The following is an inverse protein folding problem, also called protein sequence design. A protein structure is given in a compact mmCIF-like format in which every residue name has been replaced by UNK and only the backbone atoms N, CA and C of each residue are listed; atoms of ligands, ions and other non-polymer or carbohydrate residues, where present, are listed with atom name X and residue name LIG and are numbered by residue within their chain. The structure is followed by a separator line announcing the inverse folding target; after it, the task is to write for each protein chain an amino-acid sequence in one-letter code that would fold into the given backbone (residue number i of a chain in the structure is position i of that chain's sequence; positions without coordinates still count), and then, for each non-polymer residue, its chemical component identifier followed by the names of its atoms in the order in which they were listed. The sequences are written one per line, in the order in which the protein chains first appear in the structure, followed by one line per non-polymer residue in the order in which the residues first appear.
data_IF_741064207151
#
_entry.id   IF_741064207151
#
_cell.length_a   1.000
_cell.length_b   1.000
_cell.length_c   1.000
_cell.angle_alpha   90.00
_cell.angle_beta   90.00
_cell.angle_gamma   90.00
#
_symmetry.space_group_name_H-M   'P 1'
#
loop_
_entity.id
_entity.type
_entity.pdbx_description
1 polymer ?
#
# COMPACT_ATOMS: atom_id res chain seq x y z
N UNK A 1 -11.37 10.55 9.39
CA UNK A 1 -10.95 10.94 10.93
C UNK A 1 -11.23 12.11 11.60
N UNK A 2 -11.20 12.06 12.57
CA UNK A 2 -12.03 13.17 13.18
C UNK A 2 -10.71 13.05 14.40
N UNK A 3 -10.14 14.30 14.36
CA UNK A 3 -8.83 14.71 15.51
C UNK A 3 -9.80 15.99 16.47
N UNK A 4 -9.57 15.47 17.76
CA UNK A 4 -9.80 16.27 18.96
C UNK A 4 -8.23 16.84 19.85
N UNK A 5 -8.70 17.46 20.48
CA UNK A 5 -7.66 18.24 21.08
C UNK A 5 -6.38 17.44 21.79
N UNK A 6 -6.86 16.19 21.84
CA UNK A 6 -5.75 15.53 22.51
C UNK A 6 -5.25 14.21 21.46
N UNK A 7 -6.03 14.42 20.39
CA UNK A 7 -5.66 13.14 19.26
C UNK A 7 -3.75 12.83 18.60
N UNK A 8 -3.65 13.78 19.11
CA UNK A 8 -1.60 13.60 18.40
C UNK A 8 -0.76 13.62 19.46
N UNK A 9 -1.50 13.07 21.13
CA UNK A 9 -0.51 12.85 22.61
C UNK A 9 -0.31 11.68 21.99
N UNK A 10 0.53 10.93 21.92
CA UNK A 10 0.91 9.39 21.78
C UNK A 10 0.45 8.13 22.80
N UNK A 11 -0.34 8.48 24.14
CA UNK A 11 -1.07 7.82 24.65
C UNK A 11 -2.16 7.41 24.13
N UNK A 12 -2.94 8.29 23.17
CA UNK A 12 -4.03 8.22 22.57
C UNK A 12 -3.99 7.66 20.81
N UNK A 13 -2.99 7.49 20.56
CA UNK A 13 -2.69 6.70 18.69
C UNK A 13 -2.20 5.66 19.43
N UNK A 14 -2.81 5.11 18.63
CA UNK A 14 -2.27 3.53 18.23
C UNK A 14 -0.14 3.07 18.16
N UNK A 15 0.08 2.20 18.17
CA UNK A 15 0.97 1.69 18.02
C UNK A 15 1.47 2.13 16.44
N UNK A 16 2.36 2.44 15.81
CA UNK A 16 2.77 2.80 14.54
C UNK A 16 3.06 1.28 14.39
N UNK A 17 2.47 0.62 13.17
CA UNK A 17 2.82 -0.12 12.29
C UNK A 17 3.05 0.82 10.87
N UNK A 18 4.73 -0.12 10.30
CA UNK A 18 5.59 0.23 9.43
C UNK A 18 5.32 -0.81 8.14
N UNK A 19 4.60 -0.10 6.67
CA UNK A 19 4.82 -1.21 6.10
C UNK A 19 5.80 -0.91 5.15
N UNK A 20 6.66 -1.97 4.71
CA UNK A 20 8.17 -1.96 3.85
C UNK A 20 7.70 -2.44 2.66
N UNK A 21 7.87 -1.81 1.87
CA UNK A 21 8.24 -2.27 0.51
C UNK A 21 9.61 -2.33 -0.42
N UNK A 22 10.24 -3.74 -0.03
CA UNK A 22 11.71 -3.77 0.02
C UNK A 22 12.45 -4.06 -1.32
N UNK A 23 11.18 -4.16 -2.39
CA UNK A 23 11.65 -5.19 -3.80
C UNK A 23 12.10 -4.06 -4.75
N UNK A 24 11.37 -3.28 -5.20
CA UNK A 24 11.45 -2.29 -5.91
C UNK A 24 11.18 -2.43 -7.43
N UNK A 25 9.80 -3.25 -8.06
CA UNK A 25 9.89 -3.70 -9.36
C UNK A 25 9.63 -2.39 -10.31
N UNK A 26 10.32 -0.83 -9.94
CA UNK A 26 10.24 -0.32 -10.53
C UNK A 26 11.67 -0.41 -11.17
N UNK A 27 12.31 -0.20 -10.36
CA UNK A 27 14.40 -0.18 -10.57
C UNK A 27 14.63 -1.49 -10.56
N UNK A 28 15.81 -1.02 -11.47
CA UNK A 28 16.78 -2.32 -11.77
C UNK A 28 17.83 -2.78 -11.05
N UNK A 29 18.41 -4.06 -10.86
CA UNK A 29 18.97 -4.08 -9.76
C UNK A 29 20.40 -3.12 -9.90
N UNK A 30 20.86 -2.90 -10.90
CA UNK A 30 22.18 -1.94 -10.99
C UNK A 30 21.80 -0.65 -10.64
N UNK A 31 20.27 -0.06 -10.39
CA UNK A 31 20.38 1.23 -9.60
C UNK A 31 20.52 1.06 -8.18
N UNK A 32 20.38 -0.04 -7.14
CA UNK A 32 20.64 -0.17 -5.81
C UNK A 32 21.25 -1.42 -5.57
N UNK A 33 22.66 -2.16 -5.98
CA UNK A 33 22.98 -3.50 -5.90
C UNK A 33 22.90 -3.96 -4.52
N UNK A 34 23.63 -3.01 -3.95
CA UNK A 34 23.92 -3.33 -2.20
C UNK A 34 22.28 -3.81 -2.07
N UNK A 35 20.99 -3.41 -2.38
CA UNK A 35 19.59 -3.32 -1.58
C UNK A 35 18.96 -4.01 -2.35
N UNK A 36 19.02 -3.92 -3.78
CA UNK A 36 17.74 -4.92 -4.59
C UNK A 36 18.15 -6.04 -4.46
N UNK A 37 17.41 -7.30 -3.70
CA UNK A 37 17.26 -8.55 -3.90
C UNK A 37 16.66 -9.40 -5.41
N UNK A 38 17.84 -10.05 -5.70
CA UNK A 38 17.32 -10.95 -7.23
C UNK A 38 17.01 -12.06 -6.77
N UNK A 39 17.97 -13.12 -5.82
CA UNK A 39 17.24 -14.32 -5.43
C UNK A 39 16.50 -14.56 -4.54
N UNK A 40 15.87 -15.63 -4.56
CA UNK A 40 14.80 -16.06 -3.76
C UNK A 40 15.73 -16.13 -2.41
N UNK A 41 16.71 -16.42 -2.13
CA UNK A 41 17.01 -16.37 -0.66
C UNK A 41 17.17 -15.28 -0.12
N UNK A 42 17.83 -13.94 -1.23
CA UNK A 42 18.25 -12.38 -1.16
C UNK A 42 16.40 -12.34 -0.56
N UNK A 43 15.74 -12.19 -1.45
CA UNK A 43 14.16 -11.58 -1.37
C UNK A 43 13.82 -12.38 0.40
N UNK A 44 13.57 -13.52 0.63
CA UNK A 44 13.32 -13.98 2.15
C UNK A 44 14.28 -13.15 2.84
N UNK A 45 15.44 -13.15 2.68
CA UNK A 45 16.44 -12.69 3.81
C UNK A 45 16.16 -11.26 4.22
N UNK A 46 15.91 -10.33 2.98
CA UNK A 46 15.60 -9.33 3.08
C UNK A 46 14.58 -8.99 3.27
N UNK A 47 13.19 -9.63 3.71
CA UNK A 47 11.94 -9.91 4.70
C UNK A 47 12.27 -10.07 6.31
N UNK A 48 13.04 -10.71 6.46
CA UNK A 48 13.67 -11.08 7.74
C UNK A 48 14.48 -9.97 8.21
N UNK A 49 15.34 -8.87 7.29
CA UNK A 49 15.82 -7.84 8.05
C UNK A 49 15.04 -6.51 8.10
N UNK A 50 13.99 -6.54 7.55
CA UNK A 50 13.19 -5.52 7.67
C UNK A 50 12.29 -5.61 8.40
N UNK A 51 12.02 -6.96 9.00
CA UNK A 51 11.00 -7.09 10.30
C UNK A 51 12.07 -6.88 11.76
N UNK A 52 13.26 -7.73 11.36
CA UNK A 52 14.53 -6.90 12.55
C UNK A 52 14.47 -5.60 12.85
N UNK A 53 14.19 -4.88 11.86
CA UNK A 53 14.51 -3.48 11.68
C UNK A 53 13.19 -2.48 12.02
N UNK A 54 12.01 -3.45 12.58
CA UNK A 54 10.47 -2.96 13.20
C UNK A 54 9.81 -2.94 12.02
N UNK A 55 9.65 -2.69 10.72
CA UNK A 55 8.55 -3.32 9.94
C UNK A 55 7.67 -4.39 9.83
N UNK A 56 6.37 -4.19 9.93
CA UNK A 56 5.48 -5.31 10.78
C UNK A 56 4.50 -5.62 9.46
N UNK A 57 4.37 -4.80 7.84
CA UNK A 57 3.82 -5.01 6.99
C UNK A 57 4.40 -5.28 5.96
N UNK A 58 4.82 -7.09 4.88
CA UNK A 58 5.60 -6.64 3.60
C UNK A 58 4.80 -6.21 2.65
N UNK A 59 5.10 -5.36 1.83
CA UNK A 59 4.38 -5.09 0.68
C UNK A 59 4.79 -5.75 -0.09
N UNK A 60 4.62 -7.16 -0.93
CA UNK A 60 5.42 -8.30 -1.84
C UNK A 60 5.51 -7.65 -3.24
N UNK A 61 6.16 -8.16 -3.55
CA UNK A 61 6.59 -8.35 -5.43
C UNK A 61 7.61 -9.31 -5.43
N UNK A 62 7.84 -9.17 -6.55
CA UNK A 62 9.15 -10.78 -6.36
C UNK A 62 9.42 -10.62 -7.97
N UNK A 63 11.07 -11.20 -7.73
CA UNK A 63 11.69 -10.86 -9.16
C UNK A 63 12.01 -12.23 -9.77
N UNK A 64 12.66 -12.29 -11.08
CA UNK A 64 13.08 -13.53 -11.89
C UNK A 64 14.95 -13.10 -11.29
N UNK A 65 15.49 -14.39 -11.42
CA UNK A 65 16.63 -14.51 -11.85
C UNK A 65 17.53 -13.20 -12.95
N UNK A 66 16.44 -12.68 -13.73
CA UNK A 66 17.44 -11.49 -14.14
C UNK A 66 17.06 -10.64 -13.98
N UNK A 67 16.67 -10.47 -12.73
CA UNK A 67 16.14 -8.87 -11.87
C UNK A 67 14.76 -8.74 -12.54
N UNK A 68 14.31 -8.99 -13.30
CA UNK A 68 13.15 -8.20 -13.91
C UNK A 68 11.89 -9.21 -12.63
N UNK A 69 11.01 -7.98 -12.81
CA UNK A 69 9.57 -8.31 -11.88
C UNK A 69 8.97 -9.57 -12.35
N UNK A 70 8.38 -10.80 -11.49
CA UNK A 70 8.18 -12.03 -11.74
C UNK A 70 6.41 -11.92 -11.96
N UNK A 71 6.08 -12.49 -12.89
CA UNK A 71 4.52 -12.43 -13.40
C UNK A 71 3.68 -13.99 -13.41
N UNK A 72 4.48 -14.85 -12.40
CA UNK A 72 4.28 -16.22 -12.33
C UNK A 72 4.04 -16.30 -10.70
N UNK A 73 2.67 -16.76 -10.48
CA UNK A 73 1.93 -17.02 -9.27
C UNK A 73 3.24 -18.15 -8.53
N UNK A 74 3.26 -19.21 -8.78
CA UNK A 74 4.81 -20.24 -8.10
C UNK A 74 5.89 -19.52 -7.91
N UNK A 75 6.48 -18.12 -8.20
CA UNK A 75 7.25 -17.48 -7.44
C UNK A 75 6.82 -16.75 -6.23
N UNK A 76 5.36 -16.33 -6.50
CA UNK A 76 4.81 -15.45 -5.31
C UNK A 76 4.67 -16.35 -4.08
N UNK A 77 3.86 -17.50 -4.32
CA UNK A 77 4.35 -19.03 -3.85
C UNK A 77 5.14 -19.16 -3.46
N UNK A 78 6.23 -19.52 -3.65
CA UNK A 78 7.38 -19.82 -3.10
C UNK A 78 8.29 -18.56 -2.35
N UNK A 79 8.13 -17.67 -2.62
CA UNK A 79 8.60 -16.18 -1.52
C UNK A 79 7.84 -16.11 -0.49
N UNK A 80 6.35 -16.61 -0.64
CA UNK A 80 5.48 -16.33 0.53
C UNK A 80 5.58 -17.50 1.53
N UNK A 81 6.10 -18.46 0.82
CA UNK A 81 6.30 -19.74 1.65
C UNK A 81 7.22 -19.75 2.81
N UNK A 82 8.34 -18.96 2.06
CA UNK A 82 9.95 -18.53 2.54
C UNK A 82 9.57 -17.41 3.68
N UNK A 83 8.99 -16.60 3.53
CA UNK A 83 8.74 -15.07 4.56
C UNK A 83 7.90 -15.71 5.40
N UNK A 84 6.70 -16.59 5.34
CA UNK A 84 6.05 -17.18 6.12
C UNK A 84 7.04 -18.06 7.57
N UNK A 85 7.51 -19.14 6.49
CA UNK A 85 8.50 -20.24 7.12
C UNK A 85 9.31 -18.94 8.48
N UNK A 86 9.99 -17.96 7.96
CA UNK A 86 11.57 -17.07 8.74
C UNK A 86 10.46 -15.88 9.36
N UNK A 87 9.51 -15.55 9.40
CA UNK A 87 8.73 -14.62 10.26
C UNK A 87 7.56 -14.21 9.86
N UNK A 88 6.65 -15.72 10.76
CA UNK A 88 5.30 -16.01 10.76
C UNK A 88 4.74 -15.23 11.42
N UNK A 89 4.57 -13.59 12.03
CA UNK A 89 3.84 -12.43 12.51
C UNK A 89 4.29 -11.44 11.78
N UNK A 90 4.76 -11.49 10.46
CA UNK A 90 5.16 -10.70 9.53
C UNK A 90 3.60 -10.37 8.87
N UNK A 91 2.49 -9.47 8.44
CA UNK A 91 1.65 -9.21 7.84
C UNK A 91 2.31 -9.64 6.33
N UNK A 92 1.47 -10.37 5.16
CA UNK A 92 2.32 -10.29 4.12
C UNK A 92 1.11 -9.71 3.01
N UNK A 93 1.60 -8.40 2.63
CA UNK A 93 0.42 -7.46 1.59
C UNK A 93 0.85 -8.07 0.21
N UNK A 94 0.44 -8.62 -0.78
CA UNK A 94 0.74 -8.79 -2.15
C UNK A 94 0.24 -7.69 -2.78
N UNK A 95 1.43 -7.18 -3.53
CA UNK A 95 1.14 -6.13 -4.37
C UNK A 95 0.14 -5.88 -5.58
N UNK A 96 -1.08 -5.32 -6.01
CA UNK A 96 -1.92 -6.08 -7.01
C UNK A 96 -1.60 -5.89 -8.58
N UNK A 97 -0.39 -5.17 -9.12
CA UNK A 97 0.05 -5.14 -10.29
C UNK A 97 1.64 -5.54 -10.94
N UNK A 98 1.52 -6.47 -9.72
CA UNK A 98 2.55 -7.50 -10.03
C UNK A 98 3.89 -7.76 -11.15
N UNK A 99 4.14 -6.92 -12.12
CA UNK A 99 5.20 -6.51 -12.64
C UNK A 99 4.82 -4.98 -13.40
N UNK A 100 6.03 -4.20 -13.38
CA UNK A 100 5.67 -3.05 -13.73
C UNK A 100 6.60 -2.76 -14.59
N UNK A 101 7.36 -3.40 -15.22
CA UNK A 101 8.57 -3.61 -16.25
C UNK A 101 8.02 -3.30 -17.65
N UNK A 102 8.87 -2.43 -18.67
CA UNK A 102 8.46 -2.78 -20.25
C UNK A 102 8.84 -4.30 -20.42
N UNK A 103 8.16 -4.67 -21.09
CA UNK A 103 8.34 -6.15 -21.91
C UNK A 103 9.33 -5.84 -23.03
N UNK A 104 9.65 -4.60 -23.52
CA UNK A 104 11.19 -4.94 -24.69
C UNK A 104 11.25 -3.24 -24.32
N UNK A 105 12.68 -3.00 -24.80
CA UNK A 105 13.10 -1.45 -24.42
C UNK A 105 12.48 -0.42 -25.71
N UNK A 106 12.08 0.74 -24.91
CA UNK A 106 11.02 1.53 -25.29
C UNK A 106 9.36 1.11 -25.49
N UNK A 107 8.85 -0.15 -24.89
CA UNK A 107 7.65 -0.28 -24.76
C UNK A 107 7.04 -0.01 -23.26
N UNK A 108 5.81 0.27 -23.19
CA UNK A 108 5.04 0.66 -22.48
C UNK A 108 5.16 -0.09 -21.13
N UNK A 109 5.73 0.17 -20.09
CA UNK A 109 5.43 -0.52 -18.66
C UNK A 109 4.23 -0.89 -18.67
N UNK A 110 3.45 -2.26 -18.06
CA UNK A 110 2.60 -2.97 -18.41
C UNK A 110 2.19 -3.75 -17.14
N UNK A 111 1.21 -3.87 -16.25
CA UNK A 111 0.30 -3.99 -15.39
C UNK A 111 0.45 -5.53 -15.87
N UNK A 112 0.22 -6.95 -15.33
CA UNK A 112 -0.64 -8.21 -15.29
C UNK A 112 -1.59 -8.23 -16.16
N UNK A 113 -2.11 -8.88 -16.75
CA UNK A 113 -4.18 -9.16 -17.56
C UNK A 113 -4.43 -8.77 -16.40
N UNK A 114 -6.01 -8.55 -16.54
CA UNK A 114 -6.97 -8.49 -15.49
C UNK A 114 -7.11 -10.12 -15.36
N UNK A 115 -7.24 -11.01 -15.91
CA UNK A 115 -7.08 -12.58 -15.41
C UNK A 115 -5.85 -13.01 -14.39
N UNK A 116 -4.71 -12.46 -14.79
CA UNK A 116 -3.99 -12.68 -14.20
C UNK A 116 -3.92 -12.23 -12.72
N UNK A 117 -4.46 -10.99 -12.77
CA UNK A 117 -4.25 -9.83 -11.72
C UNK A 117 -5.72 -11.05 -10.69
N UNK A 118 -6.50 -11.29 -10.99
CA UNK A 118 -7.55 -12.16 -10.52
C UNK A 118 -7.25 -13.23 -9.80
N UNK A 119 -6.03 -14.09 -10.32
CA UNK A 119 -5.72 -15.11 -9.42
C UNK A 119 -4.65 -14.86 -8.62
N UNK A 120 -4.24 -13.65 -7.83
CA UNK A 120 -4.01 -13.49 -7.05
C UNK A 120 -5.07 -13.97 -5.86
N UNK A 121 -6.13 -14.19 -5.80
CA UNK A 121 -6.88 -14.76 -5.29
C UNK A 121 -6.60 -16.39 -4.82
N UNK A 122 -5.65 -16.97 -6.01
CA UNK A 122 -5.62 -18.47 -5.29
C UNK A 122 -3.68 -18.18 -5.69
N UNK A 123 -3.44 -17.71 -4.87
CA UNK A 123 -1.97 -17.71 -4.01
C UNK A 123 -2.07 -18.83 -3.10
N UNK A 124 -1.22 -20.03 -3.02
CA UNK A 124 -0.96 -21.05 -2.03
C UNK A 124 0.57 -21.02 -1.54
N UNK A 125 1.32 -20.37 -0.32
CA UNK A 125 -0.20 -20.68 1.03
C UNK A 125 -0.20 -18.71 0.63
N UNK A 126 -1.36 -18.88 1.18
CA UNK A 126 -2.16 -17.07 0.99
C UNK A 126 -1.48 -16.60 1.76
N UNK A 127 -1.73 -15.35 1.11
CA UNK A 127 -1.21 -13.47 2.16
C UNK A 127 -2.05 -13.23 3.19
N UNK A 128 -1.75 -12.19 3.76
CA UNK A 128 -2.65 -11.62 4.55
C UNK A 128 -3.62 -10.64 3.79
N UNK A 129 -3.11 -9.99 2.65
CA UNK A 129 -3.74 -8.90 2.39
C UNK A 129 -3.13 -8.88 0.33
N UNK A 130 -4.04 -8.84 -0.38
CA UNK A 130 -3.83 -7.86 -1.97
C UNK A 130 -3.95 -6.77 -1.46
N UNK A 131 -2.98 -5.82 -2.18
CA UNK A 131 -3.48 -4.86 -2.45
C UNK A 131 -4.70 -4.32 -4.16
N UNK A 132 -5.46 -3.79 -4.06
CA UNK A 132 -6.45 -3.53 -4.93
C UNK A 132 -6.73 -1.90 -5.21
N UNK A 133 -6.54 -1.74 -6.15
CA UNK A 133 -6.76 -0.04 -7.33
C UNK A 133 -8.63 -0.16 -7.36
N UNK A 134 -9.33 0.40 -7.02
CA UNK A 134 -10.52 0.69 -7.43
C UNK A 134 -11.36 1.34 -8.39
N UNK A 135 -9.97 1.95 -9.46
CA UNK A 135 -10.95 2.93 -10.99
C UNK A 135 -9.61 2.83 -11.30
N UNK A 136 -10.08 2.36 -12.76
CA UNK A 136 -8.75 3.00 -13.87
C UNK A 136 -8.28 4.30 -13.91
N UNK A 137 -6.68 4.64 -13.63
CA UNK A 137 -6.40 5.98 -13.91
C UNK A 137 -4.83 6.04 -14.38
N UNK A 138 -4.94 7.31 -14.50
CA UNK A 138 -3.22 7.38 -15.48
C UNK A 138 -2.35 7.45 -14.26
N UNK A 139 -0.92 7.11 -14.60
CA UNK A 139 -0.28 7.19 -13.37
C UNK A 139 1.25 7.40 -14.11
N UNK A 140 1.36 8.83 -13.97
CA UNK A 140 2.54 9.35 -14.55
C UNK A 140 3.45 9.42 -13.37
N UNK A 141 4.48 8.71 -13.43
CA UNK A 141 5.51 9.00 -11.87
C UNK A 141 6.64 9.91 -12.08
N UNK A 142 6.63 10.24 -13.43
CA UNK A 142 7.29 10.87 -14.05
C UNK A 142 7.08 12.62 -13.24
N UNK A 143 6.11 12.69 -13.18
CA UNK A 143 5.50 14.44 -12.94
C UNK A 143 5.85 14.54 -11.78
N UNK A 144 6.36 13.96 -10.59
CA UNK A 144 6.93 14.66 -9.15
C UNK A 144 8.33 14.54 -9.17
N UNK A 145 9.39 13.53 -10.72
CA UNK A 145 10.51 13.55 -10.54
C UNK A 145 11.72 14.64 -10.91
N UNK A 146 12.40 14.79 -9.94
CA UNK A 146 13.24 16.01 -10.34
C UNK A 146 14.28 15.28 -11.37
N UNK A 147 15.36 15.73 -11.90
CA UNK A 147 16.30 14.92 -12.70
C UNK A 147 17.29 14.73 -11.72
N UNK A 148 17.75 14.93 -10.05
CA UNK A 148 18.36 14.74 -9.33
C UNK A 148 17.81 13.32 -8.79
N UNK A 149 16.64 12.97 -8.74
CA UNK A 149 16.02 11.68 -8.62
C UNK A 149 16.39 10.50 -9.51
N UNK A 150 16.00 10.99 -10.78
CA UNK A 150 16.82 9.92 -12.06
C UNK A 150 18.43 9.75 -12.06
N UNK A 151 18.93 10.68 -11.91
CA UNK A 151 20.13 10.68 -12.17
C UNK A 151 21.07 9.66 -11.48
N UNK A 152 21.68 8.74 -12.79
CA UNK A 152 22.47 7.62 -12.60
C UNK A 152 21.42 6.44 -12.14
N UNK A 153 20.55 6.49 -12.54
CA UNK A 153 19.17 5.52 -12.52
C UNK A 153 18.81 4.65 -13.84
N UNK A 154 18.20 3.92 -13.87
CA UNK A 154 17.31 3.18 -15.14
C UNK A 154 16.69 4.44 -15.56
N UNK A 155 16.20 5.27 -14.76
CA UNK A 155 14.96 6.10 -14.84
C UNK A 155 15.49 7.21 -16.02
N UNK A 156 16.56 7.71 -15.71
CA UNK A 156 17.14 8.39 -16.58
C UNK A 156 17.67 8.60 -18.20
N UNK A 157 17.25 6.71 -18.59
CA UNK A 157 16.81 6.64 -19.87
C UNK A 157 15.44 6.88 -20.47
N UNK A 158 15.57 7.60 -21.58
CA UNK A 158 14.45 8.35 -22.12
C UNK A 158 13.36 6.87 -22.50
N UNK A 159 14.07 5.76 -22.52
CA UNK A 159 12.70 4.85 -22.96
C UNK A 159 11.94 4.17 -21.43
N UNK A 160 12.97 3.89 -20.35
CA UNK A 160 12.34 3.93 -19.14
C UNK A 160 11.16 4.87 -18.70
N UNK A 161 11.61 6.38 -19.13
CA UNK A 161 10.76 7.47 -18.64
C UNK A 161 9.66 7.33 -19.25
N UNK A 162 9.88 7.34 -20.64
CA UNK A 162 8.37 7.34 -21.10
C UNK A 162 7.68 6.31 -21.17
N UNK A 163 7.79 5.15 -20.79
CA UNK A 163 6.85 4.19 -20.01
C UNK A 163 6.18 5.04 -18.80
N UNK A 164 6.91 5.14 -17.89
CA UNK A 164 6.20 5.66 -16.44
C UNK A 164 5.40 6.69 -16.85
N UNK A 165 5.54 7.36 -17.68
CA UNK A 165 4.85 8.77 -18.13
C UNK A 165 3.86 8.15 -18.76
N UNK A 166 3.39 7.56 -19.55
CA UNK A 166 2.19 7.04 -20.17
C UNK A 166 1.68 5.99 -19.17
N UNK A 167 1.86 5.39 -18.81
CA UNK A 167 1.11 4.49 -17.77
C UNK A 167 -0.41 4.80 -17.09
N UNK A 168 -0.62 3.74 -17.47
CA UNK A 168 -2.14 3.03 -16.74
C UNK A 168 -2.56 1.84 -16.02
N UNK A 169 -3.29 2.52 -14.74
CA UNK A 169 -3.79 1.39 -14.01
C UNK A 169 -5.32 0.82 -14.40
N UNK A 170 -5.12 -0.35 -15.20
CA UNK A 170 -6.75 -0.61 -15.51
C UNK A 170 -7.52 -1.44 -14.32
N UNK A 171 -8.29 -0.44 -13.60
CA UNK A 171 -9.62 -1.50 -12.53
C UNK A 171 -11.01 -0.86 -13.03
N UNK A 172 -11.71 -1.58 -14.27
CA UNK A 172 -12.99 -1.28 -14.61
C UNK A 172 -13.96 -1.90 -12.99
N UNK A 173 -15.15 -1.03 -12.87
CA UNK A 173 -15.89 -1.26 -11.92
C UNK A 173 -16.07 -2.53 -11.99
N UNK A 174 -16.74 -3.58 -13.20
CA UNK A 174 -16.55 -5.37 -13.39
C UNK A 174 -15.88 -5.66 -12.93
N UNK A 175 -14.84 -5.32 -12.91
CA UNK A 175 -13.09 -6.12 -12.43
C UNK A 175 -12.95 -5.83 -11.13
N UNK A 176 -12.76 -4.69 -10.66
CA UNK A 176 -13.15 -4.61 -9.22
C UNK A 176 -14.34 -5.58 -8.39
N UNK A 177 -15.22 -5.16 -8.57
CA UNK A 177 -16.04 -6.11 -7.83
C UNK A 177 -15.87 -7.66 -8.22
N UNK A 178 -15.78 -8.15 -9.10
CA UNK A 178 -15.31 -9.82 -9.43
C UNK A 178 -13.76 -9.94 -8.34
N UNK A 179 -12.95 -8.96 -8.72
CA UNK A 179 -11.78 -9.05 -7.66
C UNK A 179 -11.90 -9.43 -5.85
N UNK A 180 -12.87 -8.11 -5.94
CA UNK A 180 -12.81 -8.38 -4.19
C UNK A 180 -13.93 -9.52 -3.83
N UNK A 181 -14.74 -10.04 -4.83
CA UNK A 181 -15.29 -11.65 -4.25
C UNK A 181 -14.62 -12.76 -4.37
N UNK A 182 -13.96 -12.62 -5.58
CA UNK A 182 -12.70 -13.76 -5.32
C UNK A 182 -11.21 -13.60 -3.90
N UNK A 183 -11.47 -12.43 -3.90
CA UNK A 183 -10.31 -12.23 -2.23
C UNK A 183 -11.28 -12.33 -1.30
N UNK A 184 -12.57 -12.31 -0.97
CA UNK A 184 -13.21 -11.99 0.29
C UNK A 184 -13.54 -13.87 0.19
N UNK A 185 -14.06 -14.62 -0.85
CA UNK A 185 -13.90 -16.05 -1.23
C UNK A 185 -12.86 -16.61 -0.87
N UNK A 186 -11.56 -16.38 -1.00
CA UNK A 186 -10.93 -17.19 -0.10
C UNK A 186 -10.07 -16.91 0.94
N UNK A 187 -10.90 -15.83 1.44
CA UNK A 187 -10.35 -15.51 2.81
C UNK A 187 -9.02 -14.33 3.09
N UNK A 188 -8.60 -13.71 1.98
CA UNK A 188 -7.60 -12.97 2.34
C UNK A 188 -8.33 -11.41 1.95
N UNK A 189 -7.82 -10.87 2.84
CA UNK A 189 -8.45 -9.38 3.03
C UNK A 189 -7.64 -8.42 1.95
N UNK A 190 -8.23 -7.64 1.68
CA UNK A 190 -8.54 -6.57 0.61
C UNK A 190 -7.67 -5.19 0.98
N UNK A 191 -7.07 -5.10 0.27
CA UNK A 191 -6.02 -3.65 1.09
C UNK A 191 -5.77 -2.69 -0.08
N UNK A 192 -6.91 -1.61 0.27
CA UNK A 192 -7.62 -0.49 -0.99
C UNK A 192 -6.34 0.53 -1.61
N UNK A 193 -5.72 0.53 -2.21
CA UNK A 193 -4.34 1.47 -2.86
C UNK A 193 -5.76 3.12 -3.55
N UNK A 194 -5.51 3.99 -2.82
CA UNK A 194 -6.51 4.92 -3.25
C UNK A 194 -6.00 6.31 -3.69
N UNK A 195 -6.07 6.44 -5.04
CA UNK A 195 -5.16 7.61 -5.53
C UNK A 195 -5.87 9.07 -5.10
N UNK A 196 -6.90 9.39 -5.00
CA UNK A 196 -7.55 10.90 -4.20
C UNK A 196 -9.44 9.99 -3.94
N UNK A 197 -9.80 11.23 -3.20
CA UNK A 197 -10.91 10.96 -2.57
C UNK A 197 -12.19 10.60 -3.56
N UNK A 198 -12.55 10.53 -4.77
CA UNK A 198 -13.29 9.90 -5.53
C UNK A 198 -13.07 8.70 -5.47
N UNK A 199 -12.09 8.21 -5.20
CA UNK A 199 -11.80 6.13 -4.98
C UNK A 199 -12.11 5.86 -3.39
N UNK A 200 -12.05 6.61 -2.62
CA UNK A 200 -12.59 6.65 -0.86
C UNK A 200 -14.31 6.54 -1.05
N UNK A 201 -14.79 7.54 -2.06
CA UNK A 201 -16.25 7.27 -2.10
C UNK A 201 -17.11 6.35 -2.86
N UNK A 202 -16.09 5.82 -3.87
CA UNK A 202 -16.06 4.62 -4.35
C UNK A 202 -15.92 2.93 -3.66
N UNK A 203 -14.84 3.11 -2.40
CA UNK A 203 -15.35 1.89 -1.69
C UNK A 203 -16.51 2.17 -0.68
N UNK A 204 -16.86 3.55 -0.49
CA UNK A 204 -17.66 3.47 0.67
C UNK A 204 -19.31 3.13 0.08
N UNK A 205 -19.24 3.58 -1.12
CA UNK A 205 -20.50 2.84 -2.28
C UNK A 205 -20.49 1.52 -2.59
N UNK A 206 -19.40 0.81 -2.23
CA UNK A 206 -19.12 -0.91 -2.25
C UNK A 206 -19.74 -1.38 -0.49
N UNK A 207 -19.22 -0.67 -0.33
CA UNK A 207 -19.67 -1.22 1.71
C UNK A 207 -21.21 -1.41 1.72
N UNK A 208 -21.67 -0.06 1.05
CA UNK A 208 -23.38 0.44 1.03
C UNK A 208 -23.77 -0.78 0.35
N UNK A 209 -23.22 -0.96 -0.73
CA UNK A 209 -24.37 -2.19 -1.57
C UNK A 209 -24.00 -3.55 -0.94
N UNK A 210 -23.07 -3.63 -0.10
CA UNK A 210 -22.62 -5.05 1.00
C UNK A 210 -21.85 -5.74 -1.02
N UNK A 211 -20.75 -5.29 -1.17
CA UNK A 211 -20.06 -5.81 -2.19
C UNK A 211 -18.39 -5.88 -1.51
N UNK A 212 -18.73 -5.06 -0.61
CA UNK A 212 -17.55 -5.58 0.52
C UNK A 212 -18.00 -5.52 1.81
N UNK A 213 -17.70 -6.51 2.99
CA UNK A 213 -17.70 -6.55 4.11
C UNK A 213 -16.70 -7.00 4.89
N UNK A 214 -16.27 -6.18 5.11
CA UNK A 214 -14.59 -6.05 6.17
C UNK A 214 -13.86 -4.92 6.77
N UNK A 215 -13.17 -5.36 7.70
CA UNK A 215 -12.02 -4.03 8.09
C UNK A 215 -11.75 -3.16 6.80
N UNK A 216 -11.61 -1.58 7.09
CA UNK A 216 -11.16 -0.59 5.97
C UNK A 216 -9.36 -0.84 6.11
N UNK A 217 -8.53 -1.41 5.43
CA UNK A 217 -7.46 -1.04 5.48
C UNK A 217 -7.10 -0.40 3.85
N UNK A 218 -6.68 1.11 4.31
CA UNK A 218 -6.52 2.21 3.27
C UNK A 218 -4.94 2.36 2.60
N UNK A 219 -4.43 2.52 1.38
CA UNK A 219 -3.36 3.39 1.57
C UNK A 219 -3.88 4.92 0.58
N UNK A 220 -3.69 5.94 1.74
CA UNK A 220 -3.58 7.08 0.30
C UNK A 220 -2.43 7.02 -0.56
N UNK A 221 -2.14 7.10 -1.70
CA UNK A 221 -1.06 7.21 -2.69
C UNK A 221 -1.21 8.28 -3.70
N UNK A 222 0.00 9.01 -3.19
CA UNK A 222 0.44 10.61 -3.10
C UNK A 222 1.40 10.59 -4.63
N UNK A 223 1.08 10.06 -5.45
CA UNK A 223 2.14 10.24 -6.48
C UNK A 223 2.22 11.37 -7.93
N UNK A 224 0.95 12.67 -7.88
CA UNK A 224 0.59 12.96 -8.88
C UNK A 224 0.33 12.41 -10.25
N UNK A 225 0.41 13.03 -10.94
CA UNK A 225 0.06 12.33 -12.87
C UNK A 225 -1.21 11.19 -12.82
N UNK A 226 -2.20 11.88 -12.01
CA UNK A 226 -3.41 10.96 -12.12
C UNK A 226 -3.89 11.30 -10.38
N UNK A 227 -2.82 10.82 -9.75
CA UNK A 227 -3.40 10.42 -8.39
C UNK A 227 -2.97 12.01 -7.45
N UNK A 228 -3.59 11.87 -6.19
CA UNK A 228 -3.19 13.15 -5.79
C UNK A 228 -1.58 13.37 -5.52
N UNK A 229 -1.03 15.05 -5.41
CA UNK A 229 0.38 14.94 -5.65
C UNK A 229 0.67 15.16 -3.88
N UNK A 230 1.61 15.00 -3.33
CA UNK A 230 2.18 14.86 -1.95
C UNK A 230 1.89 16.31 -0.91
N UNK A 231 0.49 17.08 -0.93
CA UNK A 231 0.86 18.41 -0.50
C UNK A 231 0.07 17.76 0.85
N UNK A 232 0.35 18.95 2.08
CA UNK A 232 -0.32 18.48 2.82
C UNK A 232 -1.93 18.77 2.77
N UNK A 233 -2.04 19.79 2.13
CA UNK A 233 -3.50 20.08 1.64
C UNK A 233 -4.05 18.95 1.28
N UNK A 234 -4.01 17.90 0.46
CA UNK A 234 -4.34 16.99 -0.19
C UNK A 234 -4.16 16.00 0.98
N UNK A 235 -3.23 15.93 1.53
CA UNK A 235 -3.27 14.94 2.97
C UNK A 235 -4.03 14.75 3.71
N UNK A 236 -4.56 16.25 4.29
CA UNK A 236 -5.42 16.40 5.26
C UNK A 236 -7.32 16.30 4.67
N UNK A 237 -7.29 16.88 3.61
CA UNK A 237 -8.65 16.36 2.80
C UNK A 237 -8.99 15.37 2.52
N UNK A 238 -7.89 14.26 2.31
CA UNK A 238 -7.89 12.98 2.39
C UNK A 238 -8.75 12.43 3.51
N UNK A 239 -7.54 13.01 4.75
CA UNK A 239 -7.34 11.79 6.25
C UNK A 239 -9.08 12.06 6.84
N UNK A 240 -9.15 13.61 6.37
CA UNK A 240 -10.61 13.49 7.14
C UNK A 240 -11.84 13.22 6.99
N UNK A 241 -11.63 12.62 5.66
CA UNK A 241 -12.88 11.76 4.61
C UNK A 241 -12.63 10.21 5.06
N UNK A 242 -11.87 9.69 5.65
CA UNK A 242 -11.39 8.79 6.40
C UNK A 242 -12.68 7.94 7.40
N UNK A 243 -13.22 7.28 7.26
CA UNK A 243 -13.87 6.79 8.46
C UNK A 243 -12.43 6.41 10.18
N UNK A 244 -13.40 6.81 10.83
CA UNK A 244 -12.79 6.48 12.51
C UNK A 244 -12.10 5.03 12.39
N UNK A 245 -12.97 4.42 11.99
CA UNK A 245 -12.79 3.04 11.93
C UNK A 245 -12.08 1.84 11.24
N UNK A 246 -11.55 2.89 9.90
CA UNK A 246 -10.61 2.79 9.33
C UNK A 246 -8.97 2.59 10.02
N UNK A 247 -7.89 1.56 8.87
CA UNK A 247 -6.35 2.25 9.19
C UNK A 247 -6.56 2.19 7.95
N UNK A 248 -5.53 3.75 8.07
CA UNK A 248 -4.73 4.19 7.05
C UNK A 248 -3.13 4.40 6.69
N UNK A 249 -2.52 4.07 5.75
CA UNK A 249 -1.17 4.28 5.55
C UNK A 249 -0.95 5.22 4.35
N UNK A 250 -0.21 6.21 4.64
CA UNK A 250 0.30 7.01 3.72
C UNK A 250 1.77 6.23 2.81
N UNK A 251 1.46 6.89 1.20
CA UNK A 251 2.33 6.48 0.56
C UNK A 251 2.81 7.47 -0.78
N UNK A 252 3.98 7.69 -0.98
CA UNK A 252 4.80 8.78 -1.95
C UNK A 252 5.89 8.37 -2.68
N UNK A 253 6.61 8.75 -3.14
CA UNK A 253 7.35 8.63 -4.01
C UNK A 253 9.31 9.54 -3.07
N UNK A 254 10.02 9.38 -3.31
CA UNK A 254 11.12 9.85 -3.81
C UNK A 254 11.22 10.53 -2.22
N UNK A 255 11.86 11.74 -2.47
CA UNK A 255 11.76 12.57 -1.64
C UNK A 255 10.73 13.71 -0.51
N UNK A 256 9.89 12.91 -1.08
CA UNK A 256 8.54 13.40 -0.10
C UNK A 256 8.20 12.42 0.73
N UNK A 257 8.75 10.71 0.50
CA UNK A 257 8.40 9.85 1.41
C UNK A 257 8.46 10.09 2.90
N UNK A 258 9.97 10.55 2.95
CA UNK A 258 9.98 10.76 4.62
C UNK A 258 9.01 12.03 5.39
N UNK A 259 9.36 13.90 4.08
CA UNK A 259 8.60 14.41 4.66
C UNK A 259 6.73 13.56 5.10
N UNK A 260 6.25 13.06 3.89
CA UNK A 260 5.31 12.68 4.22
C UNK A 260 4.60 11.99 5.60
N UNK A 261 5.73 10.62 5.45
CA UNK A 261 5.63 9.43 6.54
C UNK A 261 6.06 10.70 8.20
N UNK A 262 6.87 11.42 8.33
CA UNK A 262 6.75 12.42 9.41
C UNK A 262 5.10 12.79 9.94
N UNK A 263 4.67 13.49 8.53
CA UNK A 263 3.34 13.88 9.51
C UNK A 263 2.04 12.88 9.44
N UNK A 264 2.66 11.80 8.48
CA UNK A 264 1.69 10.58 9.05
C UNK A 264 1.75 10.06 10.52
N UNK A 265 2.81 10.28 10.62
CA UNK A 265 3.45 9.11 12.25
C UNK A 265 2.61 10.13 13.28
N UNK A 266 3.44 11.95 13.11
CA UNK A 266 2.90 12.59 14.20
C UNK A 266 1.02 12.57 13.87
N UNK A 267 0.33 12.39 13.03
CA UNK A 267 -0.50 12.19 13.25
C UNK A 267 -1.56 11.08 13.72
N UNK A 268 -0.57 10.03 14.06
CA UNK A 268 -1.51 8.85 14.68
C UNK A 268 -1.69 7.71 13.78
N UNK A 269 -1.11 8.16 12.29
CA UNK A 269 -1.44 7.48 11.07
C UNK A 269 -0.18 6.42 11.14
N UNK A 270 -0.09 5.50 9.81
CA UNK A 270 1.01 3.94 9.62
C UNK A 270 1.59 4.95 8.12
N UNK A 271 3.00 5.09 8.46
CA UNK A 271 4.19 5.09 7.17
C UNK A 271 4.14 3.63 6.16
N UNK A 272 4.48 3.70 4.93
CA UNK A 272 5.19 3.20 4.01
C UNK A 272 6.37 3.87 3.57
N UNK A 273 7.15 2.50 3.80
CA UNK A 273 9.20 3.08 2.92
C UNK A 273 9.49 1.56 2.26
N UNK A 274 10.41 2.02 2.06
CA UNK A 274 11.23 0.78 1.40
C UNK A 274 11.49 1.44 -0.06
N UNK A 275 12.76 0.72 -0.71
CA UNK A 275 13.29 0.97 -2.10
C UNK A 275 12.02 1.30 -3.14
N UNK A 276 11.39 0.69 -2.98
CA UNK A 276 10.29 0.59 -4.23
C UNK A 276 9.75 2.25 -3.85
N UNK A 277 9.42 3.05 -3.39
CA UNK A 277 8.75 4.13 -3.29
C UNK A 277 10.29 4.98 -3.24
N UNK A 278 11.51 4.86 -3.01
CA UNK A 278 12.79 5.65 -3.11
C UNK A 278 13.40 4.98 -2.78
N UNK A 279 14.66 5.38 -3.64
CA UNK A 279 16.47 4.63 -3.29
C UNK A 279 17.01 5.92 -3.12
N UNK A 280 16.37 7.00 -2.50
CA UNK A 280 16.92 7.89 -1.86
C UNK A 280 16.78 8.72 -0.06
N UNK A 281 17.58 8.53 0.90
CA UNK A 281 17.05 8.81 2.35
C UNK A 281 17.26 10.85 2.40
N UNK A 282 18.83 11.47 1.87
CA UNK A 282 19.31 12.47 1.66
C UNK A 282 19.30 12.38 0.23
N UNK A 283 19.20 13.93 -0.35
CA UNK A 283 20.09 14.38 -1.48
C UNK A 283 21.09 13.89 -2.03
N UNK A 284 21.27 12.65 -2.67
CA UNK A 284 22.60 12.28 -3.82
C UNK A 284 23.22 11.37 -3.06
N UNK A 285 22.07 10.65 -1.81
CA UNK A 285 22.80 9.33 -1.12
C UNK A 285 21.64 8.24 -0.86
N UNK A 286 21.71 7.00 -1.30
CA UNK A 286 20.85 6.01 -1.67
C UNK A 286 20.86 5.89 -0.15
N UNK A 287 20.04 4.90 0.04
CA UNK A 287 19.50 4.32 1.65
C UNK A 287 18.82 3.15 1.47
N UNK A 288 19.24 2.56 1.79
CA UNK A 288 18.07 1.03 1.78
C UNK A 288 16.77 0.44 2.37
N UNK A 289 16.40 -0.25 2.09
CA UNK A 289 15.08 -0.18 2.91
C UNK A 289 15.41 -0.68 4.70
N UNK A 290 15.94 -1.25 4.73
CA UNK A 290 16.28 -1.36 6.16
C UNK A 290 16.63 -0.16 6.91
N UNK A 291 17.55 0.69 6.20
CA UNK A 291 18.08 2.09 6.82
C UNK A 291 16.55 3.32 7.04
N UNK A 292 16.06 2.77 5.81
CA UNK A 292 14.56 3.76 6.03
C UNK A 292 13.61 3.25 7.48
N UNK A 293 13.25 1.87 7.33
CA UNK A 293 12.60 1.79 8.77
C UNK A 293 13.42 2.32 10.31
N UNK A 294 14.32 1.78 9.86
CA UNK A 294 15.62 2.35 11.43
C UNK A 294 14.76 3.69 11.61
N UNK A 295 14.79 4.84 10.26
CA UNK A 295 14.70 6.19 10.71
C UNK A 295 13.52 6.08 10.81
N UNK A 296 12.24 5.72 10.51
CA UNK A 296 11.27 5.99 10.92
C UNK A 296 10.86 5.33 12.51
N UNK A 297 11.66 4.13 12.75
CA UNK A 297 11.56 3.92 14.54
C UNK A 297 12.46 4.88 15.01
N UNK A 298 13.16 5.41 14.87
CA UNK A 298 14.06 6.59 15.53
C UNK A 298 12.82 7.69 15.87
N UNK A 299 12.06 8.30 14.62
CA UNK A 299 11.15 9.04 14.61
C UNK A 299 10.26 9.01 15.34
N UNK A 300 9.40 7.54 15.54
CA UNK A 300 8.97 7.27 16.23
C UNK A 300 9.24 7.52 17.61
N UNK A 301 9.74 6.87 18.08
CA UNK A 301 10.75 7.49 19.46
C UNK A 301 10.52 8.37 19.87
N UNK A 302 11.00 9.80 19.57
CA UNK A 302 11.18 10.79 19.31
C UNK A 302 9.82 11.70 19.72
N UNK A 303 8.80 10.98 18.74
CA UNK A 303 7.29 10.96 19.18
C UNK A 303 7.01 10.64 20.08
N UNK A 304 7.04 9.74 20.91
CA UNK A 304 6.89 8.99 22.02
C UNK A 304 5.92 7.75 21.52
N UNK A 305 5.57 7.46 20.46
CA UNK A 305 4.91 6.77 19.84
C UNK A 305 5.61 4.89 19.50
N UNK A 306 5.20 4.06 20.14
CA UNK A 306 5.51 2.24 19.92
C UNK A 306 5.53 2.28 18.66
N UNK A 307 6.12 0.93 18.70
CA UNK A 307 6.29 0.36 16.71
C UNK A 307 5.46 -0.78 17.66
N UNK A 308 4.22 -1.13 16.79
CA UNK A 308 3.71 -2.40 16.91
C UNK A 308 5.04 -3.51 16.36
N UNK A 309 4.31 -5.02 17.23
CA UNK A 309 5.12 -6.08 17.12
C UNK A 309 4.10 -6.22 15.71
N UNK A 310 4.50 -7.51 15.45
CA UNK A 310 3.88 -8.14 14.12
C UNK A 310 2.24 -8.83 14.29
N UNK A 311 2.36 -9.27 15.93
CA UNK A 311 0.56 -9.81 16.61
C UNK A 311 0.21 -8.43 16.55
N UNK A 312 0.64 -7.40 17.55
CA UNK A 312 -0.05 -6.26 17.62
C UNK A 312 -0.47 -5.40 16.10
N UNK A 313 0.13 -5.53 15.38
CA UNK A 313 0.08 -5.25 13.67
C UNK A 313 -1.07 -5.81 13.18
N UNK A 314 -1.45 -7.48 13.16
CA UNK A 314 -2.03 -7.73 13.11
C UNK A 314 -3.65 -7.32 13.68
N UNK A 315 -3.68 -7.47 14.91
CA UNK A 315 -4.67 -7.01 15.66
C UNK A 315 -5.57 -5.45 14.84
N UNK A 316 -3.79 -4.40 14.72
CA UNK A 316 -4.62 -3.26 14.07
C UNK A 316 -4.99 -3.64 12.64
N UNK A 317 -4.66 -4.00 12.45
CA UNK A 317 -5.13 -4.49 11.04
C UNK A 317 -6.53 -5.13 10.60
N UNK A 318 -6.98 -6.00 11.85
CA UNK A 318 -7.57 -6.57 11.88
C UNK A 318 -7.88 -7.74 10.72
N UNK A 319 -6.46 -8.50 10.74
CA UNK A 319 -6.25 -9.81 10.21
C UNK A 319 -7.20 -11.19 10.29
N UNK A 320 -7.68 -11.23 9.21
CA UNK A 320 -8.12 -12.36 9.31
C UNK A 320 -10.02 -11.98 9.80
N UNK A 321 -10.38 -11.11 10.18
CA UNK A 321 -11.64 -10.60 10.42
C UNK A 321 -12.70 -9.97 9.23
N UNK A 322 -13.88 -10.81 9.50
CA UNK A 322 -14.78 -10.39 8.36
C UNK A 322 -16.25 -10.21 9.06
N UNK A 323 -16.78 -9.09 8.42
CA UNK A 323 -17.81 -8.58 8.81
C UNK A 323 -19.61 -8.99 8.68
N UNK A 324 -20.40 -9.55 8.85
CA UNK A 324 -21.73 -9.92 8.80
C UNK A 324 -22.30 -9.54 7.18
N UNK A 325 -22.42 -7.95 7.35
CA UNK A 325 -23.24 -6.91 6.30
C UNK A 325 -22.60 -5.97 6.04
N UNK A 326 -23.22 -5.42 5.26
CA UNK A 326 -22.65 -3.97 4.96
C UNK A 326 -23.22 -2.76 6.55
N UNK A 327 -24.33 -3.65 6.87
CA UNK A 327 -25.08 -2.28 7.86
C UNK A 327 -24.12 -2.59 9.11
N UNK A 328 -23.07 -3.50 9.76
CA UNK A 328 -22.01 -3.81 9.90
C UNK A 328 -21.14 -3.25 9.91
N UNK A 329 -20.57 -3.32 8.46
CA UNK A 329 -19.57 -2.84 8.33
C UNK A 329 -19.43 -1.25 8.59
N UNK A 330 -20.64 -0.73 8.19
CA UNK A 330 -20.78 0.77 8.56
C UNK A 330 -21.06 1.09 10.33
N UNK A 331 -21.14 0.37 10.53
CA UNK A 331 -21.06 0.52 12.02
C UNK A 331 -19.73 0.46 12.34
N UNK A 332 -18.88 -0.81 12.26
CA UNK A 332 -17.68 -0.91 13.07
C UNK A 332 -16.59 0.17 12.26
N UNK A 333 -17.15 1.19 10.91
CA UNK A 333 -16.32 1.92 10.33
C UNK A 333 -17.10 3.53 10.88
N UNK A 334 -17.94 3.54 11.72
CA UNK A 334 -18.35 4.75 11.83
C UNK A 334 -19.13 5.69 10.73
N UNK A 335 -19.04 4.77 9.92
CA UNK A 335 -20.14 5.87 8.57
C UNK A 335 -21.84 5.50 9.37
N UNK A 336 -22.58 6.48 8.74
CA UNK A 336 -23.77 6.39 8.78
C UNK A 336 -24.67 5.44 8.32
N UNK A 337 -25.43 4.58 8.76
CA UNK A 337 -26.44 4.13 8.20
C UNK A 337 -26.94 3.92 7.14
N UNK A 338 -27.20 3.04 6.19
CA UNK A 338 -28.37 2.83 4.88
C UNK A 338 -29.45 3.69 4.82
N UNK A 339 -29.89 4.47 3.80
CA UNK A 339 -31.40 4.79 4.34
C UNK A 339 -32.37 3.61 4.42
N UNK A 340 -33.29 3.75 4.71
CA UNK A 340 -34.20 2.78 4.14
C UNK A 340 -34.92 3.71 2.55
N UNK A 341 -35.29 2.08 2.05
CA UNK A 341 -35.86 2.51 0.91
C UNK A 341 -37.10 3.02 0.74
N UNK A 342 -36.76 4.49 -0.57
CA UNK A 342 -38.02 5.77 -0.61
C UNK A 342 -37.59 6.97 0.41
N UNK A 343 -36.53 7.08 1.22
CA UNK A 343 -36.63 7.65 2.15
C UNK A 343 -35.37 8.92 1.37
N UNK A 344 -35.94 10.06 1.35
CA UNK A 344 -34.76 11.22 1.06
C UNK A 344 -34.10 11.85 1.85
N UNK A 345 -32.91 12.75 1.96
CA UNK A 345 -31.87 13.82 2.73
C UNK A 345 -31.25 12.87 2.89
N UNK A 346 -30.38 13.42 4.11
CA UNK A 346 -29.63 13.15 5.31
C UNK A 346 -30.16 11.53 5.28
N UNK A 347 -28.92 10.38 6.04
CA UNK A 347 -29.08 9.43 6.82
C UNK A 347 -30.25 9.69 8.04
N UNK A 348 -30.58 9.12 8.21
CA UNK A 348 -31.27 9.11 9.78
C UNK A 348 -30.51 9.06 10.90
N UNK A 349 -29.78 9.54 11.83
CA UNK A 349 -28.95 9.58 13.10
C UNK A 349 -29.81 8.78 13.81
N UNK A 350 -29.59 7.70 14.52
CA UNK A 350 -30.13 6.79 15.10
C UNK A 350 -29.63 7.97 16.56
N UNK A 351 -31.30 8.33 17.39
CA UNK A 351 -31.00 8.64 18.71
C UNK A 351 -29.94 7.75 19.26
N UNK A 352 -29.12 8.27 20.35
CA UNK A 352 -28.26 7.56 21.31
C UNK A 352 -29.10 7.25 22.40
#
# INVERSE_FOLDING_TARGET
MQFLDDSLLPENQEKLVITVAPYGPEWEPADFPEDIPVTMEAQVQKAVDCYNAGATVLHLHVRELDGKGSKRLSKFNELIAGVRAAVPDMIIQVGGSISFSPEDDGAAAKWLSDDTRHMLADLDPKPDQVTIAVSTIQMNVMEILSESDVAGTSFNRPAVANAYREMTVPAGPGWVEEHLRRLQKAGIQPHFQLANIAHLETVERMVRRGVYTGPLNLTWVALGGGFDGPSPYNMMEFVRRVPDGACLTLETLMRNVLPVNAMAMAMGLHPRCGIEDTLWGRKGEKMGSVQQIEQLVRIARELGREVASGKEAREIYKIGTSYRDADDTLAHLGWAPNRAHGQRGVPLRRAA
#
